data_IF_729318529600
#
_entry.id   IF_729318529600
#
_cell.length_a   1.000
_cell.length_b   1.000
_cell.length_c   1.000
_cell.angle_alpha   90.00
_cell.angle_beta   90.00
_cell.angle_gamma   90.00
#
_symmetry.space_group_name_H-M   'P 1'
#
loop_
_entity.id
_entity.type
_entity.pdbx_description
1 polymer ?
#
# COMPACT_ATOMS: atom_id res chain seq x y z
N UNK A 1 3.86 -48.45 63.36
CA UNK A 1 3.69 -47.53 62.49
C UNK A 1 4.30 -46.27 63.00
N UNK A 2 5.60 -45.98 62.55
CA UNK A 2 6.39 -44.68 63.02
C UNK A 2 5.50 -43.52 62.21
N UNK A 3 5.63 -42.52 63.22
CA UNK A 3 4.76 -40.91 62.66
C UNK A 3 6.14 -40.49 61.35
N UNK A 4 5.33 -40.42 60.42
CA UNK A 4 6.26 -39.08 59.44
C UNK A 4 6.41 -38.05 60.25
N UNK A 5 8.12 -37.88 60.03
CA UNK A 5 8.42 -36.48 60.40
C UNK A 5 7.72 -35.30 59.63
N UNK A 6 6.92 -34.12 60.25
CA UNK A 6 6.14 -33.20 59.33
C UNK A 6 6.72 -32.46 58.40
N UNK A 7 8.38 -32.77 58.29
CA UNK A 7 9.65 -32.24 57.56
C UNK A 7 9.31 -33.02 55.94
N UNK A 8 8.82 -34.42 55.86
CA UNK A 8 8.60 -35.48 54.83
C UNK A 8 7.53 -34.87 54.66
N UNK A 9 6.16 -34.55 55.50
CA UNK A 9 5.31 -34.14 54.38
C UNK A 9 5.29 -33.19 53.82
N UNK A 10 5.75 -32.16 53.91
CA UNK A 10 5.60 -30.59 53.35
C UNK A 10 6.99 -31.47 51.89
N UNK A 11 7.53 -32.00 51.87
CA UNK A 11 8.36 -32.40 50.53
C UNK A 11 7.35 -33.14 49.48
N UNK A 12 6.83 -34.27 50.18
CA UNK A 12 5.72 -35.07 49.30
C UNK A 12 4.71 -33.94 48.67
N UNK A 13 4.72 -32.93 49.42
CA UNK A 13 3.06 -32.05 48.79
C UNK A 13 4.02 -30.98 48.02
N UNK A 14 5.13 -30.50 48.03
CA UNK A 14 6.09 -29.88 47.00
C UNK A 14 6.24 -30.99 45.69
N UNK A 15 6.34 -32.87 46.24
CA UNK A 15 6.74 -33.25 44.72
C UNK A 15 5.51 -33.67 43.91
N UNK A 16 4.10 -33.13 44.69
CA UNK A 16 2.99 -33.84 44.32
C UNK A 16 2.11 -32.72 43.76
N UNK A 17 2.71 -31.38 43.87
CA UNK A 17 2.46 -29.68 43.45
C UNK A 17 3.06 -29.84 41.74
N UNK A 18 4.80 -30.22 41.90
CA UNK A 18 5.35 -30.32 40.37
C UNK A 18 4.75 -30.93 39.84
N UNK A 19 5.16 -32.79 40.17
CA UNK A 19 4.22 -33.80 39.08
C UNK A 19 2.81 -32.73 38.92
N UNK A 20 1.90 -32.21 39.16
CA UNK A 20 0.56 -31.41 38.82
C UNK A 20 0.65 -30.93 37.66
N UNK A 21 1.77 -29.57 37.57
CA UNK A 21 2.53 -29.17 36.43
C UNK A 21 2.97 -29.69 35.81
N UNK A 22 3.72 -30.62 35.90
CA UNK A 22 4.27 -31.39 34.94
C UNK A 22 3.20 -32.28 33.55
N UNK A 23 2.10 -32.45 34.46
CA UNK A 23 1.18 -33.36 33.66
C UNK A 23 0.39 -32.48 33.27
N UNK A 24 -0.16 -31.16 33.62
CA UNK A 24 -0.18 -29.93 32.75
C UNK A 24 0.46 -29.51 31.29
N UNK A 25 1.45 -29.50 31.48
CA UNK A 25 2.24 -29.22 30.67
C UNK A 25 3.00 -30.10 29.36
N UNK A 26 2.70 -31.32 29.97
CA UNK A 26 2.68 -32.48 28.70
C UNK A 26 1.50 -32.43 27.98
N UNK A 27 0.35 -31.95 29.12
CA UNK A 27 -1.04 -32.01 28.46
C UNK A 27 -1.01 -30.48 27.06
N UNK A 28 -0.17 -29.71 27.67
CA UNK A 28 -0.17 -28.29 26.79
C UNK A 28 0.74 -28.66 25.21
N UNK A 29 2.30 -29.29 25.54
CA UNK A 29 2.85 -29.56 24.35
C UNK A 29 1.84 -30.50 23.70
N UNK A 30 1.10 -31.69 24.37
CA UNK A 30 0.09 -32.66 23.53
C UNK A 30 -0.33 -31.53 22.48
N UNK A 31 -0.89 -31.12 23.22
CA UNK A 31 -2.30 -30.20 22.13
C UNK A 31 -1.99 -29.08 21.43
N UNK A 32 -0.22 -28.90 21.54
CA UNK A 32 0.31 -28.01 20.50
C UNK A 32 1.01 -28.91 19.61
N UNK A 33 1.56 -30.24 19.76
CA UNK A 33 1.97 -30.98 18.83
C UNK A 33 0.79 -31.30 17.93
N UNK A 34 -0.62 -31.71 17.99
CA UNK A 34 -1.66 -32.25 17.04
C UNK A 34 -1.78 -30.63 16.54
N UNK A 35 -1.89 -29.70 16.63
CA UNK A 35 -2.14 -29.03 16.15
C UNK A 35 -1.19 -28.37 15.32
N UNK A 36 -0.10 -28.52 15.39
CA UNK A 36 1.56 -28.39 14.91
C UNK A 36 1.16 -29.48 13.00
N UNK A 37 0.58 -30.83 14.22
CA UNK A 37 0.54 -31.51 12.55
C UNK A 37 -0.89 -31.57 11.86
N UNK A 38 -1.64 -31.06 12.59
CA UNK A 38 -3.42 -30.40 11.43
C UNK A 38 -2.63 -29.25 10.63
N UNK A 39 -1.77 -28.48 11.00
CA UNK A 39 -1.32 -27.60 10.05
C UNK A 39 -0.26 -28.22 8.97
N UNK A 40 0.88 -28.77 9.72
CA UNK A 40 0.95 -29.17 8.39
C UNK A 40 0.33 -30.27 7.50
N UNK A 41 -0.46 -30.82 8.04
CA UNK A 41 -1.68 -31.59 7.22
C UNK A 41 -1.82 -30.63 5.79
N UNK A 42 -2.58 -29.93 6.56
CA UNK A 42 -2.78 -28.94 5.45
C UNK A 42 -2.35 -28.31 4.54
N UNK A 43 -0.94 -28.25 4.92
CA UNK A 43 0.20 -27.46 3.65
C UNK A 43 0.51 -28.70 2.89
N UNK A 44 0.27 -29.40 3.65
CA UNK A 44 0.85 -30.56 2.35
C UNK A 44 -0.53 -31.19 1.14
N UNK A 45 -1.65 -31.00 1.53
CA UNK A 45 -2.76 -30.84 1.36
C UNK A 45 -2.39 -30.15 -0.03
N UNK A 46 -2.33 -28.79 0.71
CA UNK A 46 -2.16 -27.72 -0.15
C UNK A 46 -0.91 -27.55 -1.83
N UNK A 47 -0.23 -28.48 -0.96
CA UNK A 47 1.15 -28.31 -2.05
C UNK A 47 0.93 -29.52 -2.93
N UNK A 48 0.18 -30.66 -2.52
CA UNK A 48 -0.51 -31.66 -3.92
C UNK A 48 -1.25 -31.23 -4.59
N UNK A 49 -2.15 -30.31 -4.18
CA UNK A 49 -3.03 -29.46 -5.03
C UNK A 49 -2.27 -28.79 -5.93
N UNK A 50 -1.37 -27.99 -5.35
CA UNK A 50 -0.37 -27.12 -6.48
C UNK A 50 0.22 -27.86 -7.22
N UNK A 51 0.78 -28.79 -7.16
CA UNK A 51 1.87 -29.71 -7.74
C UNK A 51 0.71 -30.45 -8.60
N UNK A 52 -0.51 -30.82 -8.32
CA UNK A 52 -1.16 -31.92 -9.34
C UNK A 52 -1.44 -30.54 -10.32
N UNK A 53 -1.51 -29.50 -10.11
CA UNK A 53 -1.86 -28.53 -10.94
C UNK A 53 -0.78 -28.27 -12.36
N UNK A 54 0.72 -28.36 -11.78
CA UNK A 54 1.98 -28.05 -12.20
C UNK A 54 1.96 -29.44 -13.30
N UNK A 55 1.73 -30.85 -12.40
CA UNK A 55 1.65 -32.22 -13.52
C UNK A 55 0.94 -32.43 -14.58
N UNK A 56 -0.54 -31.46 -14.65
CA UNK A 56 -1.23 -31.33 -15.62
C UNK A 56 -0.58 -30.21 -17.35
N UNK A 57 0.43 -29.90 -16.98
CA UNK A 57 1.31 -29.22 -17.83
C UNK A 57 2.01 -30.39 -18.34
N UNK A 58 2.07 -31.44 -19.37
CA UNK A 58 3.17 -32.02 -20.23
C UNK A 58 3.31 -31.00 -21.86
N UNK A 59 4.38 -31.19 -21.94
CA UNK A 59 4.30 -30.50 -22.96
C UNK A 59 3.78 -31.14 -24.44
N UNK A 60 2.57 -31.20 -24.66
CA UNK A 60 2.08 -31.76 -26.12
C UNK A 60 2.81 -31.20 -27.40
N UNK A 61 3.67 -32.02 -27.98
CA UNK A 61 4.10 -31.92 -29.38
C UNK A 61 2.95 -32.00 -30.35
N UNK A 62 2.31 -31.07 -30.94
CA UNK A 62 1.69 -31.74 -32.43
C UNK A 62 0.04 -31.95 -31.94
N UNK A 63 -0.38 -30.71 -32.11
CA UNK A 63 -2.29 -30.41 -32.13
C UNK A 63 -2.15 -29.00 -32.67
N UNK A 64 -2.92 -29.34 -34.10
CA UNK A 64 -3.30 -27.55 -34.62
C UNK A 64 -4.54 -27.06 -33.21
N UNK A 65 -3.99 -25.83 -33.64
CA UNK A 65 -4.84 -24.36 -33.34
C UNK A 65 -6.02 -25.15 -32.68
N UNK A 66 -6.50 -25.29 -31.11
CA UNK A 66 -7.70 -24.78 -31.33
C UNK A 66 -8.51 -23.68 -31.59
N UNK A 67 -9.86 -23.92 -32.51
CA UNK A 67 -10.55 -22.13 -32.54
C UNK A 67 -10.61 -21.60 -31.29
N UNK A 68 -9.99 -20.54 -30.93
CA UNK A 68 -9.86 -19.72 -30.50
C UNK A 68 -11.49 -19.20 -29.51
N UNK A 69 -11.69 -20.02 -28.53
CA UNK A 69 -13.37 -20.00 -27.78
C UNK A 69 -13.76 -18.58 -27.65
N UNK A 70 -14.56 -17.88 -28.54
CA UNK A 70 -14.78 -16.96 -28.77
C UNK A 70 -14.95 -16.30 -27.49
N UNK A 71 -14.58 -14.67 -27.54
CA UNK A 71 -14.63 -14.05 -26.71
C UNK A 71 -15.97 -13.98 -26.05
N UNK A 72 -16.93 -14.28 -26.25
CA UNK A 72 -18.10 -14.13 -25.80
C UNK A 72 -18.40 -15.52 -25.17
N UNK A 73 -17.92 -16.90 -24.65
CA UNK A 73 -18.10 -17.55 -24.08
C UNK A 73 -17.24 -17.22 -22.80
N UNK A 74 -16.14 -16.72 -22.69
CA UNK A 74 -15.74 -16.50 -21.33
C UNK A 74 -16.20 -15.28 -20.52
N UNK A 75 -17.14 -14.61 -21.51
CA UNK A 75 -17.90 -13.30 -20.31
C UNK A 75 -19.31 -13.78 -19.69
N UNK A 76 -19.85 -15.38 -20.38
CA UNK A 76 -20.93 -15.49 -19.90
C UNK A 76 -20.65 -16.46 -18.95
N UNK A 77 -19.76 -17.08 -18.63
CA UNK A 77 -19.19 -17.80 -17.50
C UNK A 77 -18.20 -16.96 -16.23
N UNK A 78 -18.66 -15.74 -16.16
CA UNK A 78 -17.86 -14.68 -15.26
C UNK A 78 -16.73 -14.53 -15.24
N UNK A 79 -15.66 -15.15 -15.64
CA UNK A 79 -14.34 -14.99 -15.58
C UNK A 79 -13.67 -13.88 -16.36
N UNK A 80 -13.81 -12.74 -15.99
CA UNK A 80 -12.93 -11.63 -16.42
C UNK A 80 -12.20 -11.34 -16.19
N UNK A 81 -10.72 -11.61 -17.11
CA UNK A 81 -9.54 -11.23 -16.76
C UNK A 81 -9.10 -9.61 -17.38
N UNK A 82 -8.58 -8.78 -16.95
CA UNK A 82 -8.09 -7.59 -17.15
C UNK A 82 -6.93 -7.17 -16.78
N UNK A 83 -6.38 -6.33 -17.84
CA UNK A 83 -5.31 -5.93 -17.66
C UNK A 83 -4.90 -4.10 -17.00
N UNK A 84 -4.43 -4.36 -16.28
CA UNK A 84 -4.46 -3.22 -15.77
C UNK A 84 -3.86 -1.64 -17.13
N UNK A 85 -4.65 -1.00 -17.01
CA UNK A 85 -4.33 0.27 -18.28
C UNK A 85 -2.92 1.56 -17.65
N UNK A 86 -2.96 1.52 -16.86
CA UNK A 86 -2.45 2.55 -15.93
C UNK A 86 -2.39 2.05 -14.14
N UNK A 87 -1.66 3.11 -13.52
CA UNK A 87 -1.40 3.41 -12.06
C UNK A 87 -1.44 4.11 -11.66
N UNK A 88 -2.12 4.66 -10.45
CA UNK A 88 -2.30 5.83 -10.06
C UNK A 88 -1.78 6.43 -9.20
N UNK A 89 -0.93 7.11 -8.55
CA UNK A 89 0.18 7.87 -7.51
C UNK A 89 -1.01 9.15 -7.35
N UNK A 90 -1.28 8.55 -5.60
CA UNK A 90 -1.67 9.98 -4.87
C UNK A 90 -0.73 10.40 -3.86
N UNK A 91 -1.00 11.39 -3.21
CA UNK A 91 -0.94 12.26 -1.83
C UNK A 91 -1.28 10.91 -0.50
N UNK A 92 -2.21 10.00 -0.99
CA UNK A 92 -2.23 9.15 -0.41
C UNK A 92 -1.12 7.63 0.04
N UNK A 93 -0.07 7.55 -0.09
CA UNK A 93 0.77 6.42 0.12
C UNK A 93 0.44 4.66 0.89
N UNK A 94 -0.24 5.21 1.83
CA UNK A 94 -0.28 4.18 3.19
C UNK A 94 -2.26 4.30 3.07
N UNK A 95 -2.98 2.88 3.55
CA UNK A 95 -4.43 2.91 3.76
C UNK A 95 -4.51 3.94 4.91
N UNK A 96 -3.83 3.88 5.69
CA UNK A 96 -3.92 4.70 6.96
C UNK A 96 -4.14 6.40 6.74
N UNK A 97 -5.10 7.09 7.10
CA UNK A 97 -5.50 8.19 7.07
C UNK A 97 -5.89 8.75 5.51
N UNK A 98 -5.66 7.65 4.57
CA UNK A 98 -6.58 7.08 3.25
C UNK A 98 -8.06 8.03 3.45
N UNK A 99 -8.90 8.86 2.96
CA UNK A 99 -10.09 9.41 3.07
C UNK A 99 -11.10 8.37 2.53
N UNK A 100 -12.01 7.96 3.38
CA UNK A 100 -13.22 6.97 3.39
C UNK A 100 -14.11 7.27 2.23
N UNK A 101 -14.22 9.00 1.82
CA UNK A 101 -14.72 9.48 0.41
C UNK A 101 -13.89 10.38 0.15
N UNK A 102 -14.42 10.47 -1.76
CA UNK A 102 -13.66 11.20 -1.92
C UNK A 102 -13.42 13.03 -1.75
N UNK A 103 -14.73 12.70 -1.61
CA UNK A 103 -15.10 14.99 -1.29
C UNK A 103 -14.95 14.90 0.57
N UNK A 104 -14.00 14.26 0.87
CA UNK A 104 -14.00 14.29 2.57
C UNK A 104 -12.62 15.52 2.36
N UNK A 105 -11.46 15.48 1.16
CA UNK A 105 -10.54 16.07 1.11
C UNK A 105 -10.74 16.80 -0.34
N UNK A 106 -10.95 17.79 -0.46
CA UNK A 106 -11.09 18.28 -1.77
C UNK A 106 -10.07 18.87 -2.27
N UNK A 107 -8.97 19.40 -1.83
CA UNK A 107 -8.29 19.60 -2.45
C UNK A 107 -6.72 18.75 -2.85
N UNK A 108 -7.19 17.23 -2.54
CA UNK A 108 -6.40 16.02 -2.66
C UNK A 108 -6.17 16.04 -4.73
N UNK A 109 -5.17 15.64 -4.57
CA UNK A 109 -4.47 15.16 -5.91
C UNK A 109 -3.88 13.46 -6.17
N UNK A 110 -4.05 13.54 -7.39
CA UNK A 110 -3.53 11.84 -7.82
C UNK A 110 -2.77 11.98 -9.42
N UNK A 111 -1.90 11.75 -9.60
CA UNK A 111 -1.78 11.43 -11.11
C UNK A 111 -1.78 9.81 -11.40
N UNK A 112 -2.54 9.77 -12.30
CA UNK A 112 -2.92 8.52 -13.21
C UNK A 112 -1.91 8.39 -14.86
N UNK A 113 -0.92 7.32 -14.15
CA UNK A 113 -0.06 7.10 -15.81
C UNK A 113 -0.49 6.03 -16.10
N UNK A 114 -1.10 6.37 -17.65
CA UNK A 114 -1.63 5.00 -18.51
C UNK A 114 -0.34 4.33 -19.31
N UNK A 115 0.00 3.05 -19.12
CA UNK A 115 0.69 2.51 -19.69
C UNK A 115 0.65 2.64 -20.84
N UNK A 116 2.19 2.29 -21.85
CA UNK A 116 2.26 2.83 -22.85
C UNK A 116 1.87 0.93 -23.83
N UNK A 117 2.45 0.13 -23.17
CA UNK A 117 2.31 -1.37 -23.90
C UNK A 117 0.80 -1.46 -23.84
N UNK A 118 -0.44 -0.94 -23.74
CA UNK A 118 -1.58 -1.03 -23.45
C UNK A 118 -2.11 -1.00 -25.05
N UNK A 119 -1.75 -0.17 -25.86
CA UNK A 119 -1.94 0.26 -27.34
C UNK A 119 -0.99 0.73 -27.97
N UNK A 120 -1.47 0.64 -29.22
CA UNK A 120 0.20 0.37 -30.12
C UNK A 120 0.78 2.22 -29.86
N UNK A 121 -0.53 3.05 -29.82
CA UNK A 121 -0.22 4.53 -30.11
C UNK A 121 -0.99 4.94 -28.81
N UNK A 122 -0.65 4.95 -27.50
CA UNK A 122 -1.15 5.28 -26.08
C UNK A 122 -1.45 6.93 -26.29
N UNK A 123 -0.77 7.43 -26.16
CA UNK A 123 -1.40 8.92 -26.81
C UNK A 123 -3.01 9.27 -27.22
N UNK A 124 -3.54 8.69 -28.21
CA UNK A 124 -4.06 8.65 -29.28
C UNK A 124 -5.82 8.46 -28.26
N UNK A 125 -5.31 7.78 -27.16
CA UNK A 125 -6.15 6.96 -25.90
C UNK A 125 -6.71 8.27 -25.20
N UNK A 126 -5.87 9.24 -25.15
CA UNK A 126 -6.70 10.93 -23.95
C UNK A 126 -6.96 11.42 -24.84
N UNK A 127 -6.66 11.57 -26.20
CA UNK A 127 -7.10 12.87 -27.51
C UNK A 127 -8.99 13.02 -26.77
N UNK A 128 -8.98 14.51 -26.91
CA UNK A 128 -10.73 14.38 -26.53
C UNK A 128 -10.82 14.73 -24.70
N UNK A 129 -10.32 13.75 -24.29
CA UNK A 129 -10.33 13.85 -22.78
C UNK A 129 -9.94 15.59 -22.28
N UNK A 130 -9.80 16.07 -22.52
CA UNK A 130 -9.52 17.59 -22.28
C UNK A 130 -10.73 18.41 -22.58
N UNK A 131 -11.39 18.19 -23.56
CA UNK A 131 -12.81 18.65 -23.19
C UNK A 131 -14.14 18.41 -21.91
N UNK A 132 -13.40 17.47 -21.11
CA UNK A 132 -14.33 17.06 -20.15
C UNK A 132 -14.11 17.35 -18.89
N UNK A 133 -15.06 18.05 -18.15
CA UNK A 133 -14.28 18.53 -16.28
C UNK A 133 -13.89 17.75 -15.72
N UNK A 134 -14.57 16.15 -15.54
CA UNK A 134 -13.90 14.97 -15.02
C UNK A 134 -14.65 14.26 -15.31
N UNK A 135 -13.79 13.21 -15.07
CA UNK A 135 -13.21 11.32 -15.49
C UNK A 135 -14.27 10.48 -14.20
N UNK A 136 -14.71 9.23 -15.02
CA UNK A 136 -15.00 8.19 -14.31
C UNK A 136 -13.56 7.46 -14.13
N UNK A 137 -13.20 7.25 -12.63
CA UNK A 137 -11.64 6.38 -12.50
C UNK A 137 -12.48 5.15 -12.35
N UNK A 138 -12.44 4.13 -13.00
CA UNK A 138 -12.17 2.81 -12.02
C UNK A 138 -10.76 1.91 -12.26
N UNK A 139 -10.73 1.31 -10.57
CA UNK A 139 -9.71 1.20 -9.83
C UNK A 139 -9.78 -0.03 -9.15
N UNK A 140 -8.79 -0.95 -9.07
CA UNK A 140 -8.30 -2.26 -8.11
C UNK A 140 -8.00 -1.95 -6.75
N UNK A 141 -8.63 -2.44 -6.06
CA UNK A 141 -8.27 -2.57 -4.58
C UNK A 141 -6.86 -3.54 -4.07
N UNK A 142 -5.99 -3.73 -5.06
CA UNK A 142 -5.04 -4.26 -5.35
C UNK A 142 -4.32 -4.78 -4.01
N UNK A 143 -4.35 -4.27 -2.79
CA UNK A 143 -4.53 -4.46 -0.94
C UNK A 143 -5.50 -5.50 -0.69
N UNK A 144 -6.38 -5.80 -1.03
CA UNK A 144 -7.69 -6.66 -0.57
C UNK A 144 -6.79 -8.13 -0.89
N UNK A 145 -6.25 -8.71 -0.29
CA UNK A 145 -5.78 -9.80 -0.36
C UNK A 145 -6.59 -11.25 0.22
N UNK A 146 -7.68 -10.92 0.14
CA UNK A 146 -8.41 -11.94 0.51
C UNK A 146 -9.12 -13.06 -0.02
N UNK A 147 -8.75 -14.16 0.59
CA UNK A 147 -9.50 -15.94 0.13
C UNK A 147 -11.14 -16.10 0.13
N UNK A 148 -11.42 -15.34 1.33
CA UNK A 148 -12.79 -15.37 1.65
C UNK A 148 -13.51 -14.00 1.80
N UNK A 149 -14.94 -13.48 1.43
CA UNK A 149 -16.25 -12.60 1.26
C UNK A 149 -17.03 -12.86 2.25
N UNK A 150 -17.22 -12.01 3.22
CA UNK A 150 -17.87 -11.68 4.14
C UNK A 150 -19.37 -11.40 3.01
N UNK A 151 -20.35 -11.96 3.66
CA UNK A 151 -22.01 -11.26 2.68
C UNK A 151 -22.20 -9.96 4.06
N UNK A 152 -21.79 -10.08 5.06
CA UNK A 152 -22.25 -8.78 5.85
C UNK A 152 -20.88 -8.02 6.47
N UNK A 153 -21.34 -6.58 6.50
CA UNK A 153 -20.27 -5.50 6.58
C UNK A 153 -20.14 -4.82 7.55
N UNK A 154 -19.41 -4.37 8.62
CA UNK A 154 -19.86 -3.32 9.72
C UNK A 154 -19.36 -1.96 9.22
N UNK A 155 -20.00 -1.16 8.50
CA UNK A 155 -19.58 0.50 7.93
C UNK A 155 -19.14 0.80 9.12
N UNK A 156 -18.17 2.16 8.72
CA UNK A 156 -18.23 2.77 10.14
C UNK A 156 -18.67 3.69 10.41
N UNK A 157 -19.63 4.19 9.93
CA UNK A 157 -21.05 5.42 9.90
C UNK A 157 -22.37 4.67 10.37
N UNK A 158 -22.29 3.26 10.91
CA UNK A 158 -23.57 2.81 11.16
C UNK A 158 -23.25 2.29 12.77
N UNK A 159 -22.56 3.11 13.50
CA UNK A 159 -22.32 2.59 15.10
C UNK A 159 -22.26 1.13 15.25
N UNK A 160 -22.07 0.18 15.10
CA UNK A 160 -21.81 -1.04 15.43
C UNK A 160 -23.03 -2.50 14.19
N UNK A 161 -23.82 -1.58 13.38
CA UNK A 161 -25.02 -2.31 12.49
C UNK A 161 -23.87 -3.34 11.83
N UNK A 162 -24.24 -4.78 11.22
CA UNK A 162 -24.13 -5.06 10.48
C UNK A 162 -25.13 -5.41 8.98
N UNK A 163 -24.61 -5.07 8.08
CA UNK A 163 -25.45 -4.63 6.64
C UNK A 163 -24.56 -5.38 5.70
N UNK A 164 -25.99 -5.51 4.47
CA UNK A 164 -25.31 -7.00 3.23
C UNK A 164 -23.90 -5.66 2.72
N UNK A 165 -23.18 -6.25 2.21
CA UNK A 165 -22.09 -5.91 1.12
C UNK A 165 -22.39 -4.63 0.38
N UNK A 166 -23.33 -5.46 -0.49
CA UNK A 166 -23.50 -4.83 -1.43
C UNK A 166 -24.85 -2.96 -1.37
N UNK A 167 -25.20 -2.85 -0.15
CA UNK A 167 -25.54 -1.61 0.56
C UNK A 167 -24.58 -0.99 1.19
N UNK A 168 -23.09 -1.40 0.66
CA UNK A 168 -22.11 -0.52 1.09
C UNK A 168 -21.10 -0.18 -0.16
N UNK A 169 -20.40 0.70 -0.02
CA UNK A 169 -18.99 0.73 -0.86
C UNK A 169 -17.72 0.36 -0.21
N UNK A 170 -18.18 -1.03 0.62
CA UNK A 170 -16.93 -1.81 1.22
C UNK A 170 -15.62 -2.17 0.16
N UNK A 171 -14.39 -1.81 0.37
CA UNK A 171 -13.59 -2.27 -0.70
C UNK A 171 -13.33 -3.91 -0.86
N UNK A 172 -13.96 -4.56 0.05
CA UNK A 172 -13.83 -6.53 0.95
C UNK A 172 -14.96 -6.66 -0.17
N UNK A 173 -14.77 -6.81 -1.27
CA UNK A 173 -15.78 -7.51 -1.94
C UNK A 173 -15.19 -8.52 -3.23
N UNK A 174 -16.34 -9.40 -3.87
CA UNK A 174 -16.04 -10.33 -4.77
C UNK A 174 -15.21 -9.57 -5.62
N UNK A 175 -15.61 -8.71 -6.34
CA UNK A 175 -15.19 -7.97 -7.68
C UNK A 175 -14.83 -6.63 -6.75
N UNK A 176 -13.26 -6.63 -6.42
CA UNK A 176 -12.84 -5.01 -5.27
C UNK A 176 -12.63 -4.02 -6.37
N UNK A 177 -13.24 -3.65 -7.17
CA UNK A 177 -13.27 -2.33 -8.16
C UNK A 177 -13.64 -1.31 -7.20
N UNK A 178 -13.55 -0.38 -7.34
CA UNK A 178 -13.53 0.94 -7.17
C UNK A 178 -13.71 1.86 -8.10
N UNK A 179 -14.68 2.79 -8.09
CA UNK A 179 -15.17 3.86 -8.23
C UNK A 179 -15.15 5.31 -7.67
N UNK A 180 -14.53 6.01 -8.63
CA UNK A 180 -14.68 7.54 -7.93
C UNK A 180 -14.82 8.49 -9.53
N UNK A 181 -15.68 9.72 -9.27
CA UNK A 181 -15.83 10.74 -10.29
C UNK A 181 -14.35 11.44 -9.55
N UNK A 182 -13.91 12.03 -10.86
CA UNK A 182 -12.34 12.95 -10.18
C UNK A 182 -12.63 13.96 -11.05
N UNK A 183 -12.31 15.19 -10.89
CA UNK A 183 -12.11 16.86 -11.69
C UNK A 183 -10.90 16.31 -12.52
N UNK A 184 -10.65 16.36 -13.67
CA UNK A 184 -9.27 16.81 -14.59
C UNK A 184 -8.75 17.89 -14.85
N UNK A 185 -7.48 17.93 -14.14
CA UNK A 185 -6.56 18.94 -13.73
C UNK A 185 -5.90 19.52 -15.44
N UNK A 186 -5.37 18.11 -15.60
CA UNK A 186 -4.07 19.12 -16.74
C UNK A 186 -3.97 17.47 -17.23
N UNK A 187 -3.69 17.35 -18.83
CA UNK A 187 -3.23 15.94 -19.12
C UNK A 187 -1.97 16.27 -20.01
N UNK A 188 -0.76 15.52 -19.77
CA UNK A 188 0.27 15.82 -19.96
C UNK A 188 0.82 14.42 -21.07
N UNK A 189 1.56 14.82 -21.95
CA UNK A 189 2.06 13.50 -23.18
C UNK A 189 3.44 13.21 -22.08
N UNK A 190 4.08 12.43 -22.48
CA UNK A 190 5.50 12.09 -21.99
C UNK A 190 6.40 13.19 -22.60
N UNK A 191 6.98 14.10 -21.38
CA UNK A 191 8.06 14.64 -21.90
C UNK A 191 9.02 13.97 -21.31
N UNK A 192 10.27 13.82 -21.91
CA UNK A 192 11.55 13.46 -21.35
C UNK A 192 11.91 15.42 -21.92
N UNK A 193 11.56 16.03 -20.71
CA UNK A 193 12.55 17.07 -19.99
C UNK A 193 13.41 16.54 -18.74
N UNK A 194 14.73 16.39 -19.76
CA UNK A 194 15.83 16.03 -18.97
C UNK A 194 16.55 17.60 -18.57
N UNK A 195 15.64 18.34 -17.78
CA UNK A 195 15.71 19.11 -16.57
C UNK A 195 15.61 19.24 -15.57
N UNK A 196 15.75 19.35 -14.54
CA UNK A 196 15.94 19.81 -12.95
C UNK A 196 14.85 20.75 -13.12
N UNK A 197 13.54 20.05 -13.62
CA UNK A 197 12.08 21.04 -12.84
C UNK A 197 11.91 20.83 -11.63
N UNK A 198 11.36 21.23 -10.75
CA UNK A 198 10.31 21.28 -9.53
C UNK A 198 9.03 19.87 -10.49
N UNK A 199 9.19 19.18 -9.50
CA UNK A 199 8.08 17.71 -9.68
C UNK A 199 6.65 18.67 -9.46
N UNK A 200 6.81 19.85 -8.53
CA UNK A 200 5.26 20.17 -8.07
C UNK A 200 5.13 21.64 -8.31
N UNK A 201 6.12 22.48 -7.89
CA UNK A 201 6.27 23.86 -8.16
C UNK A 201 6.26 24.16 -9.78
N UNK A 202 4.98 25.18 -10.21
CA UNK A 202 5.01 25.30 -11.78
C UNK A 202 5.85 25.89 -12.64
N UNK A 203 6.67 27.51 -11.35
CA UNK A 203 7.25 28.42 -12.14
C UNK A 203 8.53 28.64 -10.94
N UNK A 204 9.49 29.49 -11.27
CA UNK A 204 10.74 29.67 -10.45
C UNK A 204 10.37 30.81 -10.10
N UNK A 205 9.58 31.58 -9.76
CA UNK A 205 8.63 32.94 -9.22
C UNK A 205 7.72 31.96 -7.78
N UNK A 206 6.93 30.82 -8.12
CA UNK A 206 6.40 29.66 -7.37
C UNK A 206 7.61 29.49 -6.13
N UNK A 207 8.70 28.80 -6.79
CA UNK A 207 9.25 28.35 -5.91
C UNK A 207 10.38 29.22 -5.12
N UNK A 208 10.29 30.49 -5.66
CA UNK A 208 11.42 31.74 -5.00
C UNK A 208 10.36 32.03 -3.56
N UNK A 209 9.19 32.05 -4.10
CA UNK A 209 7.88 32.35 -3.04
C UNK A 209 7.73 31.60 -2.26
N UNK A 210 7.96 30.26 -2.46
CA UNK A 210 7.80 28.88 -1.30
C UNK A 210 9.07 29.14 0.01
N UNK A 211 10.62 29.39 -1.25
CA UNK A 211 11.36 29.31 -0.47
C UNK A 211 11.42 30.36 0.78
N UNK A 212 11.09 31.64 0.34
CA UNK A 212 11.05 32.88 1.21
C UNK A 212 10.05 32.52 2.03
N UNK A 213 8.94 32.38 1.72
CA UNK A 213 8.06 31.72 2.97
C UNK A 213 8.82 30.92 4.04
N UNK A 214 9.55 29.74 3.85
CA UNK A 214 10.35 28.39 4.89
C UNK A 214 11.43 30.12 5.59
N UNK A 215 12.00 29.82 4.91
CA UNK A 215 13.03 31.02 5.27
C UNK A 215 11.97 32.34 6.50
N UNK A 216 10.93 32.84 6.25
CA UNK A 216 10.46 34.07 6.79
C UNK A 216 9.90 33.37 7.96
N UNK A 217 9.67 32.04 8.04
CA UNK A 217 8.75 31.07 9.47
C UNK A 217 10.37 30.64 10.09
N UNK A 218 11.68 30.85 9.92
CA UNK A 218 12.76 30.36 10.65
C UNK A 218 12.38 28.96 10.70
N UNK A 219 12.81 27.83 9.92
CA UNK A 219 13.02 26.41 10.01
C UNK A 219 13.64 25.51 11.07
N UNK A 220 14.38 26.80 11.39
CA UNK A 220 15.35 26.38 12.62
C UNK A 220 15.15 25.69 13.73
N UNK A 221 15.01 24.86 14.49
CA UNK A 221 14.56 24.50 15.53
C UNK A 221 15.24 25.53 17.12
N UNK A 222 14.76 25.51 18.31
CA UNK A 222 14.84 26.31 19.17
C UNK A 222 16.42 25.77 19.46
N UNK A 223 16.66 25.18 19.58
CA UNK A 223 18.21 24.54 20.06
C UNK A 223 18.83 25.19 18.99
N UNK A 224 18.81 25.13 17.90
CA UNK A 224 20.27 24.75 16.66
C UNK A 224 19.90 26.68 16.59
N UNK A 225 19.20 27.79 17.09
CA UNK A 225 18.91 29.09 17.08
C UNK A 225 19.70 29.39 18.57
N UNK A 226 19.67 28.70 19.54
CA UNK A 226 20.49 29.02 20.53
C UNK A 226 22.11 28.30 21.18
N UNK A 227 22.08 27.41 20.42
CA UNK A 227 22.81 26.25 21.08
C UNK A 227 24.08 26.31 19.92
N UNK A 228 23.79 26.25 18.54
CA UNK A 228 25.01 25.53 17.58
C UNK A 228 25.59 26.94 17.11
N UNK A 229 26.85 26.99 16.69
CA UNK A 229 27.40 28.37 16.41
C UNK A 229 27.29 28.08 14.98
N UNK A 230 27.03 27.22 13.97
CA UNK A 230 26.61 27.05 12.87
C UNK A 230 25.46 27.86 12.25
N UNK A 231 25.53 28.61 11.49
CA UNK A 231 24.00 29.62 10.73
C UNK A 231 24.20 28.65 9.79
N UNK A 232 24.69 27.93 8.84
CA UNK A 232 24.01 27.20 7.51
C UNK A 232 22.94 26.31 8.10
N UNK A 233 22.11 26.36 6.97
CA UNK A 233 21.02 25.41 7.39
C UNK A 233 20.54 24.86 5.79
N UNK A 234 20.15 24.06 5.64
CA UNK A 234 19.70 22.64 4.83
C UNK A 234 18.34 22.39 4.59
N UNK A 235 17.55 22.50 3.68
CA UNK A 235 16.45 21.92 3.35
C UNK A 235 16.18 21.51 2.41
N UNK A 236 15.64 20.75 1.66
CA UNK A 236 14.56 20.04 0.31
C UNK A 236 13.40 20.52 0.40
N UNK A 237 12.96 21.33 -0.58
CA UNK A 237 12.30 21.51 -1.40
C UNK A 237 11.97 21.13 -2.62
N UNK A 238 10.84 20.19 -2.79
CA UNK A 238 10.21 19.59 -4.10
C UNK A 238 11.43 18.42 -4.34
N UNK A 239 12.24 18.87 -5.91
CA UNK A 239 13.46 18.53 -6.31
C UNK A 239 14.98 19.01 -5.83
N UNK A 240 14.59 19.92 -5.11
CA UNK A 240 15.99 21.23 -5.02
C UNK A 240 16.20 21.05 -3.19
N UNK A 241 17.49 20.98 -3.45
CA UNK A 241 18.20 21.07 -1.96
C UNK A 241 18.85 22.59 -1.78
N UNK A 242 18.09 23.04 -0.71
CA UNK A 242 18.16 24.34 -0.50
C UNK A 242 19.57 24.15 0.61
N UNK A 243 21.06 25.24 0.63
CA UNK A 243 21.60 25.80 1.45
C UNK A 243 21.62 27.31 1.80
N UNK A 244 21.30 27.77 3.15
CA UNK A 244 20.98 29.35 3.31
C UNK A 244 21.85 29.48 4.51
N UNK A 245 21.72 30.60 4.94
CA UNK A 245 22.37 30.98 6.08
C UNK A 245 21.87 32.01 6.97
N UNK A 246 21.57 31.83 8.21
CA UNK A 246 20.51 32.53 8.82
C UNK A 246 21.47 33.59 9.74
N UNK A 247 21.43 35.01 9.33
CA UNK A 247 22.01 36.19 10.03
C UNK A 247 21.27 36.21 11.29
N UNK A 248 21.70 37.47 11.70
CA UNK A 248 20.92 38.16 13.72
C UNK A 248 19.70 38.45 13.26
N UNK A 249 19.14 39.15 11.51
CA UNK A 249 17.90 39.32 11.31
C UNK A 249 17.09 38.69 9.72
N UNK A 250 18.37 38.59 9.46
CA UNK A 250 17.97 38.00 7.82
C UNK A 250 18.05 36.22 7.78
N UNK A 251 17.73 35.87 6.20
CA UNK A 251 17.81 34.26 5.87
C UNK A 251 18.63 34.79 4.38
N UNK A 252 19.50 34.22 4.17
CA UNK A 252 20.32 34.27 2.89
C UNK A 252 20.13 33.09 2.10
N UNK A 253 20.17 32.40 1.01
CA UNK A 253 19.95 31.40 -0.11
C UNK A 253 21.09 31.66 -0.92
N UNK A 254 22.30 30.78 0.11
CA UNK A 254 23.60 30.43 -0.77
C UNK A 254 23.96 29.88 -1.72
N UNK A 255 22.49 28.39 -1.87
CA UNK A 255 22.42 27.45 -3.10
C UNK A 255 21.54 26.85 -3.13
N UNK A 256 21.28 26.37 -3.94
CA UNK A 256 20.14 25.81 -4.47
C UNK A 256 20.45 24.65 -5.64
N UNK A 257 20.42 23.63 -5.08
CA UNK A 257 20.90 22.30 -5.80
C UNK A 257 19.98 21.65 -6.76
N UNK A 258 20.02 20.75 -7.71
CA UNK A 258 18.98 19.10 -8.02
C UNK A 258 18.90 18.39 -6.79
N UNK A 259 18.22 17.61 -5.89
CA UNK A 259 18.63 16.87 -5.62
C UNK A 259 18.90 15.58 -6.23
N UNK A 260 20.31 15.29 -5.97
CA UNK A 260 20.70 14.34 -6.89
C UNK A 260 20.08 12.87 -6.70
N UNK A 261 19.39 12.35 -7.57
CA UNK A 261 18.48 11.13 -7.43
C UNK A 261 19.63 10.01 -7.72
N UNK A 262 20.42 9.36 -7.04
CA UNK A 262 21.06 8.17 -7.02
C UNK A 262 20.62 7.07 -7.70
N UNK A 263 20.54 6.97 -9.21
CA UNK A 263 20.05 5.82 -9.93
C UNK A 263 20.76 4.69 -9.47
N UNK A 264 20.03 3.88 -8.64
CA UNK A 264 19.90 2.86 -8.36
C UNK A 264 20.17 2.18 -9.36
N UNK A 265 21.18 1.72 -9.34
CA UNK A 265 21.57 0.88 -11.19
C UNK A 265 21.61 -0.33 -10.11
N UNK A 266 20.68 -1.10 -10.55
CA UNK A 266 20.10 -2.41 -10.48
C UNK A 266 18.68 -2.80 -10.62
#
# INVERSE_FOLDING_TARGET
MSPLCDCCGEHINKLNEQISVMRKEIKNLRQMLDSAVRGHRKHLISIQSAVSKMALCEPDKDQTAPPAASPQAALEQGNIQTVPIGYITSCFSVKNGTPRQPTICGPSRAELRIQQSVFNNPEHALVGLEQYSHVWVIFLFHKNGHLSYKAKVKPPRLNGQRVGIYSTRSPHRPNALGLTLARLDTIVGPSESDRPRFKFLRSPEEAAAAIRGVLSADPRSVYRRTRCRDRLFFFTLDTADITCWFGQDFAEVLQVRPVEQHIASM
#
